data_IF_431693264326
#
_entry.id   IF_431693264326
#
_cell.length_a   1.000
_cell.length_b   1.000
_cell.length_c   1.000
_cell.angle_alpha   90.00
_cell.angle_beta   90.00
_cell.angle_gamma   90.00
#
_symmetry.space_group_name_H-M   'P 1'
#
loop_
_entity.id
_entity.type
_entity.pdbx_description
1 polymer ?
#
# COMPACT_ATOMS: atom_id res chain seq x y z
N UNK A 1 -10.80 11.48 0.13
CA UNK A 1 -11.48 10.17 -0.54
C UNK A 1 -10.63 9.26 -1.22
N UNK A 2 -10.92 7.96 -1.21
CA UNK A 2 -9.70 7.41 -2.11
C UNK A 2 -9.91 7.86 -3.51
N UNK A 3 -8.67 7.42 -4.13
CA UNK A 3 -8.80 7.82 -5.69
C UNK A 3 -8.99 6.88 -6.27
N UNK A 4 -9.32 5.76 -5.41
CA UNK A 4 -10.13 4.28 -6.36
C UNK A 4 -11.36 4.19 -6.11
N UNK A 5 -11.50 4.27 -5.38
CA UNK A 5 -12.98 3.97 -4.42
C UNK A 5 -13.97 5.07 -3.92
N UNK A 6 -15.07 4.92 -3.69
CA UNK A 6 -15.36 5.88 -2.98
C UNK A 6 -15.61 6.17 -1.29
N UNK A 7 -14.61 4.82 -0.74
CA UNK A 7 -14.39 5.00 0.57
C UNK A 7 -13.17 6.55 1.25
N UNK A 8 -13.38 6.38 1.73
CA UNK A 8 -12.05 7.56 2.60
C UNK A 8 -10.51 7.24 2.39
N UNK A 9 -10.19 7.92 2.32
CA UNK A 9 -8.41 7.35 2.03
C UNK A 9 -7.27 7.94 3.08
N UNK A 10 -6.57 6.73 3.63
CA UNK A 10 -6.17 7.43 4.99
C UNK A 10 -4.69 7.02 4.76
N UNK A 11 -4.06 6.85 3.43
CA UNK A 11 -2.60 6.71 3.20
C UNK A 11 -2.51 7.71 2.00
N UNK A 12 -1.55 8.51 2.24
CA UNK A 12 -0.80 9.49 1.15
C UNK A 12 0.14 8.54 0.49
N UNK A 13 0.14 8.44 -0.99
CA UNK A 13 1.43 7.88 -1.41
C UNK A 13 2.33 8.92 -1.90
N UNK A 14 3.46 9.42 -2.07
CA UNK A 14 4.49 9.99 -2.05
C UNK A 14 5.54 9.38 -3.75
N UNK A 15 5.13 8.60 -4.16
CA UNK A 15 5.55 8.16 -5.19
C UNK A 15 4.67 8.37 -6.56
N UNK A 16 3.49 8.43 -6.34
CA UNK A 16 2.79 8.57 -7.17
C UNK A 16 2.43 10.27 -7.71
N UNK A 17 1.94 10.21 -9.05
CA UNK A 17 1.68 12.04 -9.29
C UNK A 17 0.57 12.36 -8.52
N UNK A 18 0.41 13.46 -8.30
CA UNK A 18 -0.18 14.39 -7.31
C UNK A 18 -0.48 14.09 -6.00
N UNK A 19 0.76 13.27 -5.33
CA UNK A 19 0.46 12.61 -4.05
C UNK A 19 -0.72 12.46 -3.43
N UNK A 20 -1.62 11.29 -4.16
CA UNK A 20 -3.56 10.68 -4.45
C UNK A 20 -2.68 9.82 -2.72
N UNK A 21 -4.83 10.14 -2.23
CA UNK A 21 -4.93 9.46 -0.69
C UNK A 21 -5.78 7.87 -1.26
N UNK A 22 -5.24 6.94 -0.54
CA UNK A 22 -6.25 5.49 -0.61
C UNK A 22 -6.52 4.96 0.44
N UNK A 23 -7.41 4.22 0.70
CA UNK A 23 -7.87 3.35 1.43
C UNK A 23 -7.07 1.87 1.54
N UNK A 24 -7.53 1.48 2.70
CA UNK A 24 -5.88 0.43 2.92
C UNK A 24 -6.21 -0.74 2.08
N UNK A 25 -7.08 -1.27 1.47
CA UNK A 25 -7.05 -1.89 0.00
C UNK A 25 -6.72 -1.38 -0.89
N UNK A 26 -7.17 -0.54 -1.27
CA UNK A 26 -6.80 0.29 -2.52
C UNK A 26 -5.16 0.51 -2.26
N UNK A 27 -4.55 1.13 -1.40
CA UNK A 27 -3.21 0.93 -1.38
C UNK A 27 -2.41 0.18 -1.10
N UNK A 28 -2.87 -1.31 -1.08
CA UNK A 28 -2.14 -2.46 -0.50
C UNK A 28 -2.05 -2.85 -2.76
N UNK A 29 -2.93 -2.83 -3.45
CA UNK A 29 -3.76 -3.86 -4.44
C UNK A 29 -3.33 -2.77 -5.66
N UNK A 30 -3.41 -1.40 -5.13
CA UNK A 30 -2.55 -0.40 -6.49
C UNK A 30 -1.25 -0.09 -6.30
N UNK A 31 -0.55 -0.19 -5.32
CA UNK A 31 0.94 -0.45 -5.37
C UNK A 31 1.79 -1.81 -5.51
N UNK A 32 0.75 -2.91 -6.19
CA UNK A 32 1.85 -4.62 -5.74
C UNK A 32 2.30 -4.47 -6.81
N UNK A 33 2.52 -3.46 -8.17
CA UNK A 33 3.69 -3.01 -8.82
C UNK A 33 4.41 -1.94 -8.76
N UNK A 34 4.08 -1.47 -7.33
CA UNK A 34 5.17 -0.22 -7.14
C UNK A 34 5.49 -0.15 -6.06
N UNK A 35 6.13 -1.61 -6.06
CA UNK A 35 6.35 -1.81 -4.06
C UNK A 35 7.54 -0.66 -3.31
N UNK A 36 8.31 -0.02 -3.88
CA UNK A 36 8.81 1.13 -3.17
C UNK A 36 8.37 2.29 -3.04
N UNK A 37 7.34 2.59 -3.48
CA UNK A 37 6.67 3.86 -2.85
C UNK A 37 6.27 4.15 -1.33
N UNK A 38 7.15 5.35 -1.09
CA UNK A 38 6.82 5.85 -0.29
C UNK A 38 5.37 5.98 0.13
N UNK A 39 4.94 5.86 1.62
CA UNK A 39 3.54 6.09 1.97
C UNK A 39 3.44 7.08 3.32
N UNK A 40 2.87 7.50 4.22
CA UNK A 40 2.55 7.69 5.17
C UNK A 40 1.12 7.60 5.31
N UNK A 41 0.78 7.70 6.70
CA UNK A 41 -0.76 7.35 7.40
C UNK A 41 -1.62 8.47 7.86
N UNK A 42 -2.49 9.01 7.45
CA UNK A 42 -3.42 9.74 8.55
C UNK A 42 -3.91 9.73 10.10
N UNK A 43 -2.94 10.06 11.28
CA UNK A 43 -3.26 9.78 12.21
C UNK A 43 -4.28 10.50 13.00
N UNK A 44 -5.69 11.25 12.09
CA UNK A 44 -6.60 12.07 13.05
C UNK A 44 -5.76 13.62 13.00
N UNK A 45 -4.68 14.18 13.09
CA UNK A 45 -3.77 15.14 12.77
C UNK A 45 -3.09 15.85 12.34
N UNK A 46 -2.26 14.68 11.69
CA UNK A 46 -1.03 14.44 10.40
C UNK A 46 -0.86 13.01 9.67
N UNK A 47 -0.04 13.62 9.31
CA UNK A 47 0.32 12.21 8.06
C UNK A 47 1.70 11.84 8.93
N UNK A 48 1.90 10.55 9.33
CA UNK A 48 3.00 9.81 9.65
C UNK A 48 3.52 8.80 8.92
N UNK A 49 4.61 9.10 8.58
CA UNK A 49 5.49 7.37 7.54
C UNK A 49 5.24 6.27 7.83
N UNK A 50 4.94 5.39 6.56
CA UNK A 50 4.90 4.36 6.88
C UNK A 50 5.53 3.56 5.94
N UNK A 51 4.85 1.76 5.92
CA UNK A 51 5.60 1.75 4.89
C UNK A 51 4.25 0.60 4.40
N UNK A 52 4.43 -0.33 2.81
CA UNK A 52 3.55 -0.69 2.87
C UNK A 52 3.44 -2.24 3.45
N UNK A 53 4.45 -2.35 3.64
CA UNK A 53 4.73 -4.00 4.44
C UNK A 53 3.89 -3.60 6.34
N UNK A 54 4.33 -2.90 6.70
CA UNK A 54 3.24 -2.49 7.69
C UNK A 54 1.56 -2.60 7.75
N UNK A 55 0.99 -2.35 6.27
CA UNK A 55 -0.38 -2.49 6.09
C UNK A 55 -0.62 -3.91 5.44
N UNK A 56 0.17 -4.55 5.50
CA UNK A 56 0.17 -6.07 4.74
C UNK A 56 0.93 -6.33 3.76
N UNK A 57 1.17 -5.10 2.49
CA UNK A 57 1.83 -5.79 1.63
C UNK A 57 3.35 -6.46 1.72
N UNK A 58 3.30 -7.58 0.93
CA UNK A 58 4.45 -8.53 1.04
C UNK A 58 4.73 -8.26 -0.67
N UNK A 59 6.20 -8.69 -0.68
CA UNK A 59 7.03 -8.39 -2.04
C UNK A 59 7.47 -9.88 -2.16
N UNK A 60 6.95 -10.31 -3.26
CA UNK A 60 7.23 -12.22 -3.33
C UNK A 60 8.34 -11.79 -4.60
N UNK A 61 9.78 -12.23 -4.34
CA UNK A 61 10.97 -12.52 -4.91
C UNK A 61 10.71 -13.21 -6.55
N UNK A 62 10.09 -13.47 -6.83
CA UNK A 62 9.40 -15.29 -7.51
C UNK A 62 8.47 -15.15 -8.38
N UNK A 63 8.28 -16.36 -9.30
CA UNK A 63 6.79 -16.63 -9.35
C UNK A 63 5.59 -15.19 -10.22
N UNK A 64 6.62 -14.56 -10.80
CA UNK A 64 5.98 -12.79 -11.07
C UNK A 64 5.48 -12.27 -10.30
N UNK A 65 5.71 -12.50 -8.91
CA UNK A 65 4.92 -11.92 -7.86
C UNK A 65 4.34 -12.63 -7.54
N UNK A 66 3.93 -13.84 -7.41
CA UNK A 66 2.35 -14.68 -6.78
C UNK A 66 3.57 -15.05 -5.40
N UNK A 67 2.51 -15.55 -4.31
CA UNK A 67 3.56 -16.32 -3.20
C UNK A 67 4.06 -17.87 -3.61
N UNK A 68 4.69 -17.95 -3.08
CA UNK A 68 5.26 -19.28 -3.05
C UNK A 68 4.97 -20.41 -2.92
N UNK A 69 4.57 -21.20 -3.49
CA UNK A 69 3.45 -22.71 -3.17
C UNK A 69 3.64 -23.30 -1.63
N UNK A 70 4.98 -22.91 -1.19
CA UNK A 70 5.53 -23.82 -0.31
C UNK A 70 6.24 -23.00 0.68
N UNK A 71 5.78 -21.60 0.53
CA UNK A 71 5.36 -20.86 1.93
C UNK A 71 3.92 -20.77 2.29
N UNK A 72 3.95 -21.77 3.46
CA UNK A 72 2.79 -21.79 4.85
C UNK A 72 2.70 -21.18 5.25
N UNK A 73 2.78 -19.75 5.82
CA UNK A 73 2.69 -18.87 6.99
C UNK A 73 2.37 -20.01 8.58
N UNK A 74 3.51 -20.09 9.06
CA UNK A 74 3.23 -20.79 10.88
C UNK A 74 3.00 -20.15 11.41
#
# INVERSE_FOLDING_TARGET
MCSVCPKDGVYRCHGCMGEPLFCTHCCRTFHSRMPFHRISQWTGGFFEDTSLTKIGFEVHLGHAGEPCPRLTDE
#
